data_IF_743290242694
#
_entry.id   IF_743290242694
#
_cell.length_a   1.000
_cell.length_b   1.000
_cell.length_c   1.000
_cell.angle_alpha   90.00
_cell.angle_beta   90.00
_cell.angle_gamma   90.00
#
_symmetry.space_group_name_H-M   'P 1'
#
loop_
_entity.id
_entity.type
_entity.pdbx_description
1 polymer ?
#
# COMPACT_ATOMS: atom_id res chain seq x y z
N UNK A 1 26.16 13.94 -14.00
CA UNK A 1 25.72 12.55 -13.59
C UNK A 1 24.29 12.48 -12.77
N UNK A 2 23.57 12.09 -14.35
CA UNK A 2 21.83 11.22 -13.56
C UNK A 2 21.94 10.43 -12.41
N UNK A 3 21.66 10.73 -11.10
CA UNK A 3 21.42 10.31 -10.58
C UNK A 3 19.83 9.31 -10.97
N UNK A 4 19.69 8.28 -11.35
CA UNK A 4 18.63 8.05 -11.45
C UNK A 4 18.49 7.48 -9.97
N UNK A 5 17.29 7.64 -9.62
CA UNK A 5 16.67 7.32 -8.16
C UNK A 5 16.20 5.71 -7.75
N UNK A 6 17.48 4.99 -7.82
CA UNK A 6 17.19 4.27 -7.21
C UNK A 6 16.81 4.19 -5.50
N UNK A 7 15.67 4.78 -5.14
CA UNK A 7 15.41 5.02 -3.61
C UNK A 7 15.37 3.33 -3.06
N UNK A 8 16.42 2.89 -2.71
CA UNK A 8 16.70 2.17 -1.81
C UNK A 8 16.12 2.33 -0.35
N UNK A 9 14.89 1.73 -0.19
CA UNK A 9 14.40 2.28 0.90
C UNK A 9 15.47 1.33 2.05
N UNK A 10 15.80 2.02 3.19
CA UNK A 10 16.73 1.17 4.03
C UNK A 10 15.54 0.00 5.31
N UNK A 11 16.45 -0.62 5.22
CA UNK A 11 15.28 -1.67 6.49
C UNK A 11 14.86 -1.44 7.51
N UNK A 12 15.22 0.24 7.96
CA UNK A 12 14.90 0.44 9.41
C UNK A 12 13.09 1.05 8.92
N UNK A 13 13.19 1.96 7.72
CA UNK A 13 12.09 2.51 6.93
C UNK A 13 11.00 1.89 6.58
N UNK A 14 11.41 0.46 6.49
CA UNK A 14 10.32 -0.76 6.06
C UNK A 14 9.99 -1.86 7.50
N UNK A 15 10.81 -1.49 8.56
CA UNK A 15 10.15 -1.77 9.85
C UNK A 15 8.87 -1.31 10.20
N UNK A 16 9.55 0.52 10.56
CA UNK A 16 8.63 1.38 10.52
C UNK A 16 7.53 1.24 9.70
N UNK A 17 7.61 0.90 8.72
CA UNK A 17 5.77 0.83 7.95
C UNK A 17 5.46 -0.15 8.21
N UNK A 18 6.04 -1.26 8.20
CA UNK A 18 5.10 -2.97 8.76
C UNK A 18 4.49 -2.02 10.24
N UNK A 19 5.02 -2.22 11.35
CA UNK A 19 4.31 -1.48 12.81
C UNK A 19 2.99 -0.75 11.78
N UNK A 20 3.34 0.65 11.36
CA UNK A 20 2.02 1.68 11.03
C UNK A 20 1.48 0.66 10.56
N UNK A 21 1.75 0.23 9.49
CA UNK A 21 0.65 -0.97 8.89
C UNK A 21 -0.45 -2.13 9.58
N UNK A 22 0.54 -2.39 10.19
CA UNK A 22 -0.51 -3.64 11.50
C UNK A 22 -1.11 -3.08 11.68
N UNK A 23 -1.32 -1.82 12.58
CA UNK A 23 -1.90 -0.82 13.55
C UNK A 23 -3.42 -0.39 12.57
N UNK A 24 -2.61 -0.06 11.40
CA UNK A 24 -4.07 0.36 10.00
C UNK A 24 -4.96 -0.82 10.06
N UNK A 25 -4.27 -1.73 9.94
CA UNK A 25 -4.83 -3.14 9.38
C UNK A 25 -5.76 -3.48 11.13
N UNK A 26 -5.13 -3.40 11.58
CA UNK A 26 -6.01 -3.81 12.72
C UNK A 26 -7.11 -2.77 12.97
N UNK A 27 -6.87 -1.79 13.07
CA UNK A 27 -8.12 -0.64 12.99
C UNK A 27 -9.48 -1.35 12.23
N UNK A 28 -9.15 -1.20 10.87
CA UNK A 28 -10.09 -1.80 9.37
C UNK A 28 -10.80 -2.88 9.96
N UNK A 29 -9.89 -3.86 10.72
CA UNK A 29 -10.62 -5.14 11.28
C UNK A 29 -11.30 -5.05 12.42
N UNK A 30 -10.90 -3.79 12.96
CA UNK A 30 -12.31 -3.26 14.16
C UNK A 30 -13.67 -3.13 13.47
N UNK A 31 -13.33 -1.96 12.53
CA UNK A 31 -14.22 -1.43 11.87
C UNK A 31 -14.87 -2.58 11.04
N UNK A 32 -14.56 -4.00 10.87
CA UNK A 32 -15.18 -4.29 9.61
C UNK A 32 -15.01 -4.01 7.87
N UNK A 33 -13.97 -2.87 8.16
CA UNK A 33 -13.93 -2.21 6.90
C UNK A 33 -12.63 -3.24 5.96
N UNK A 34 -12.34 -4.06 6.34
CA UNK A 34 -11.22 -5.08 5.73
C UNK A 34 -11.03 -4.73 3.82
N UNK A 35 -9.90 -4.20 3.48
CA UNK A 35 -9.71 -3.91 1.77
C UNK A 35 -10.60 -5.72 1.43
N UNK A 36 -10.55 -5.73 0.19
CA UNK A 36 -10.51 -6.89 -1.00
C UNK A 36 -8.87 -8.06 -0.89
N UNK A 37 -9.34 -8.81 -1.59
CA UNK A 37 -7.84 -9.59 -1.15
C UNK A 37 -7.10 -8.85 -2.61
N UNK A 38 -7.51 -8.15 -3.43
CA UNK A 38 -6.40 -7.27 -4.39
C UNK A 38 -6.17 -6.04 -3.49
N UNK A 39 -7.37 -5.04 -3.29
CA UNK A 39 -6.01 -4.73 -2.29
C UNK A 39 -5.27 -4.64 -1.39
N UNK A 40 -5.72 -6.13 -0.63
CA UNK A 40 -4.99 -6.84 0.69
C UNK A 40 -3.23 -6.63 -0.09
N UNK A 41 -3.32 -7.36 -1.83
CA UNK A 41 -2.44 -8.06 -2.12
C UNK A 41 -1.31 -6.91 -2.28
N UNK A 42 -1.87 -5.42 -3.13
CA UNK A 42 -1.05 -4.11 -2.91
C UNK A 42 -0.30 -3.95 -1.53
N UNK A 43 -1.41 -3.67 -0.37
CA UNK A 43 -1.18 -3.07 1.16
C UNK A 43 0.45 -4.34 1.39
N UNK A 44 0.29 -5.50 1.18
CA UNK A 44 0.94 -6.28 1.30
C UNK A 44 2.61 -6.03 0.42
N UNK A 45 2.47 -5.60 -0.78
CA UNK A 45 3.76 -5.66 -1.81
C UNK A 45 4.32 -4.08 -0.88
N UNK A 46 3.04 -3.27 -0.97
CA UNK A 46 3.85 -1.36 0.08
C UNK A 46 4.61 -2.25 0.78
N UNK A 47 4.65 -2.84 1.60
CA UNK A 47 4.93 -3.11 2.78
C UNK A 47 5.96 -4.15 2.91
N UNK A 48 6.57 -4.43 1.70
CA UNK A 48 7.76 -5.31 1.35
C UNK A 48 8.73 -4.42 0.78
N UNK A 49 8.03 -2.89 0.29
CA UNK A 49 9.20 -2.10 -0.19
C UNK A 49 9.05 -2.42 -1.83
N UNK A 50 8.34 -3.10 -2.49
CA UNK A 50 8.39 -3.39 -3.63
C UNK A 50 8.06 -2.02 -4.07
N UNK A 51 6.42 -0.65 -3.60
CA UNK A 51 7.27 0.30 -4.66
C UNK A 51 6.39 1.18 -3.22
N UNK A 52 6.63 2.51 -3.86
CA UNK A 52 6.28 3.39 -2.86
C UNK A 52 4.91 3.95 -2.27
N UNK A 53 4.66 4.64 -1.55
CA UNK A 53 3.21 5.13 -1.05
C UNK A 53 2.36 5.69 -2.43
N UNK A 54 3.06 6.82 -2.97
CA UNK A 54 2.34 7.15 -4.40
C UNK A 54 1.78 5.91 -5.47
N UNK A 55 2.85 5.16 -5.60
CA UNK A 55 2.53 3.85 -5.97
C UNK A 55 1.79 2.66 -5.56
N UNK A 56 1.30 2.76 -4.17
CA UNK A 56 0.30 2.19 -3.77
C UNK A 56 -1.28 2.70 -3.95
N UNK A 57 -0.94 4.18 -3.83
CA UNK A 57 -2.56 5.35 -3.71
C UNK A 57 -2.86 5.00 -5.77
N UNK A 58 -2.02 5.02 -6.26
CA UNK A 58 -1.88 4.52 -7.54
C UNK A 58 -2.88 4.01 -8.04
N UNK A 59 -2.03 2.55 -7.82
CA UNK A 59 -2.76 0.91 -8.06
C UNK A 59 -3.87 0.97 -7.14
N UNK A 60 -4.06 0.93 -6.27
CA UNK A 60 -5.57 0.68 -5.58
C UNK A 60 -6.93 2.19 -5.97
N UNK A 61 -6.54 2.51 -7.00
CA UNK A 61 -7.38 3.82 -7.48
C UNK A 61 -7.96 3.22 -8.72
N UNK A 62 -6.02 2.30 -9.46
CA UNK A 62 -6.98 1.43 -11.04
C UNK A 62 -7.77 0.19 -10.38
N UNK A 63 -7.89 -0.21 -9.04
CA UNK A 63 -8.75 -1.43 -8.46
C UNK A 63 -10.01 -1.26 -9.29
N UNK A 64 -10.72 -2.21 -9.56
CA UNK A 64 -11.91 -1.88 -9.60
C UNK A 64 -13.03 -1.96 -8.87
N UNK A 65 -12.54 -1.23 -7.88
CA UNK A 65 -13.40 -1.09 -7.06
C UNK A 65 -14.25 0.34 -7.07
N UNK A 66 -15.48 -0.17 -6.82
CA UNK A 66 -16.65 0.28 -7.33
C UNK A 66 -17.20 0.81 -9.09
N UNK A 67 -18.02 -0.52 -9.17
CA UNK A 67 -18.79 -0.08 -10.32
C UNK A 67 -19.27 1.07 -10.84
N UNK A 68 -19.37 1.90 -9.77
CA UNK A 68 -20.29 3.31 -10.31
C UNK A 68 -19.81 4.34 -10.38
N UNK A 69 -18.42 4.41 -10.75
CA UNK A 69 -17.23 5.75 -11.28
C UNK A 69 -17.17 5.20 -12.83
N UNK A 70 -17.61 4.99 -13.71
CA UNK A 70 -17.79 4.81 -15.11
C UNK A 70 -19.48 5.49 -15.58
N UNK A 71 -19.87 6.69 -15.18
CA UNK A 71 -20.76 7.18 -15.46
C UNK A 71 -20.64 9.20 -15.99
#
# INVERSE_FOLDING_TARGET
MQEDALTVYKDDDLRERRESMTDILASWDLEGALPDAAAMELVREYVAGVFGLDELIQKMADLPLYPERAA
#
